data_IF_375952566498
#
_entry.id   IF_375952566498
#
_cell.length_a   1.000
_cell.length_b   1.000
_cell.length_c   1.000
_cell.angle_alpha   90.00
_cell.angle_beta   90.00
_cell.angle_gamma   90.00
#
_symmetry.space_group_name_H-M   'P 1'
#
loop_
_entity.id
_entity.type
_entity.pdbx_description
1 polymer ?
#
# COMPACT_ATOMS: atom_id res chain seq x y z
N UNK A 1 16.45 -5.17 14.21
CA UNK A 1 15.30 -4.70 13.59
C UNK A 1 14.04 -5.37 14.05
N UNK A 2 12.70 -4.68 14.10
CA UNK A 2 11.24 -5.22 14.98
C UNK A 2 10.47 -5.84 13.98
N UNK A 3 10.30 -7.44 14.19
CA UNK A 3 9.50 -8.12 13.57
C UNK A 3 8.41 -8.63 14.58
N UNK A 4 7.53 -8.34 14.72
CA UNK A 4 6.22 -9.04 15.43
C UNK A 4 6.84 -8.55 16.54
N UNK A 5 7.32 -7.46 17.15
CA UNK A 5 7.60 -7.15 18.69
C UNK A 5 8.62 -7.65 19.17
N UNK A 6 9.37 -8.53 18.16
CA UNK A 6 10.63 -8.92 18.82
C UNK A 6 11.58 -8.10 18.21
N UNK A 7 12.86 -7.92 19.14
CA UNK A 7 14.11 -7.23 18.68
C UNK A 7 14.83 -9.19 17.58
N UNK A 8 14.53 -8.71 16.73
CA UNK A 8 15.06 -9.83 15.41
C UNK A 8 16.09 -8.98 14.61
N UNK A 9 17.04 -10.12 14.73
CA UNK A 9 18.24 -9.09 13.35
C UNK A 9 17.88 -9.40 11.67
N UNK A 10 17.49 -10.64 11.53
CA UNK A 10 16.52 -10.68 10.64
C UNK A 10 15.82 -11.99 10.42
N UNK A 11 14.54 -10.95 9.99
CA UNK A 11 13.01 -11.48 10.18
C UNK A 11 12.72 -12.76 9.41
N UNK A 12 13.15 -12.44 7.79
CA UNK A 12 13.01 -13.27 6.55
C UNK A 12 13.76 -14.33 6.73
N UNK A 13 14.69 -14.55 7.41
CA UNK A 13 15.82 -15.69 7.14
C UNK A 13 14.95 -16.83 7.49
N UNK A 14 14.52 -18.27 6.39
CA UNK A 14 14.02 -19.40 6.55
C UNK A 14 15.00 -20.74 7.18
N UNK A 15 16.17 -20.06 7.83
CA UNK A 15 17.09 -21.10 8.39
C UNK A 15 16.93 -21.31 9.62
N UNK A 16 15.96 -22.19 9.96
CA UNK A 16 15.54 -22.13 12.03
C UNK A 16 15.39 -23.49 11.93
N UNK A 17 15.50 -23.68 13.29
CA UNK A 17 15.99 -24.94 14.30
C UNK A 17 14.52 -24.92 15.29
N UNK A 18 13.26 -25.97 15.25
CA UNK A 18 12.26 -25.63 16.55
C UNK A 18 12.37 -26.99 17.08
N UNK A 19 11.99 -26.32 18.35
CA UNK A 19 11.80 -27.41 19.66
C UNK A 19 10.22 -28.31 19.40
N UNK A 20 9.87 -29.16 20.32
CA UNK A 20 8.63 -30.15 20.14
C UNK A 20 7.40 -29.11 20.88
N UNK A 21 8.19 -27.98 21.81
CA UNK A 21 6.68 -27.32 22.23
C UNK A 21 6.53 -26.36 20.91
N UNK A 22 7.60 -25.89 20.12
CA UNK A 22 7.20 -24.46 19.23
C UNK A 22 6.24 -25.42 17.94
N UNK A 23 6.40 -26.84 17.67
CA UNK A 23 6.34 -27.77 16.33
C UNK A 23 4.29 -27.36 16.57
N UNK A 24 4.26 -27.94 18.22
CA UNK A 24 3.12 -28.07 18.91
C UNK A 24 2.36 -26.55 18.73
N UNK A 25 2.50 -25.76 18.89
CA UNK A 25 1.79 -24.49 18.92
C UNK A 25 2.17 -23.67 17.88
N UNK A 26 3.01 -23.79 17.05
CA UNK A 26 3.22 -22.76 15.83
C UNK A 26 2.33 -23.33 14.95
N UNK A 27 1.49 -22.66 14.20
CA UNK A 27 0.50 -23.59 13.12
C UNK A 27 0.44 -22.21 11.68
N UNK A 28 1.08 -22.60 10.87
CA UNK A 28 1.21 -21.89 9.81
C UNK A 28 -0.11 -22.13 8.46
N UNK A 29 -1.22 -21.09 8.19
CA UNK A 29 -1.76 -21.12 7.86
C UNK A 29 -1.70 -20.94 6.33
N UNK A 30 -0.86 -20.01 6.09
CA UNK A 30 0.24 -19.99 5.18
C UNK A 30 1.04 -20.10 3.90
N UNK A 31 1.11 -20.75 3.29
CA UNK A 31 2.90 -20.78 2.39
C UNK A 31 3.15 -19.83 1.55
N UNK A 32 3.21 -18.69 2.09
CA UNK A 32 3.99 -17.63 1.97
C UNK A 32 4.99 -16.71 2.17
N UNK A 33 5.58 -16.16 1.74
CA UNK A 33 6.96 -15.39 2.06
C UNK A 33 6.90 -14.37 3.33
N UNK A 34 5.65 -14.72 4.04
CA UNK A 34 4.46 -13.86 5.00
C UNK A 34 4.91 -14.84 6.51
N UNK A 35 5.21 -16.36 6.01
CA UNK A 35 5.12 -17.47 7.13
C UNK A 35 6.54 -16.99 8.47
N UNK A 36 7.52 -16.47 7.62
CA UNK A 36 8.48 -15.82 8.68
C UNK A 36 8.13 -15.28 9.91
N UNK A 37 7.44 -14.26 9.09
CA UNK A 37 7.01 -13.19 10.58
C UNK A 37 5.95 -13.88 11.19
N UNK A 38 4.22 -14.35 10.39
CA UNK A 38 3.80 -14.92 11.10
C UNK A 38 4.71 -15.73 12.66
N UNK A 39 5.56 -17.25 12.24
CA UNK A 39 6.28 -17.88 13.21
C UNK A 39 6.79 -16.98 14.31
N UNK A 40 7.14 -15.54 13.94
CA UNK A 40 7.56 -14.51 15.54
C UNK A 40 6.88 -14.24 16.04
N UNK A 41 5.50 -14.07 15.43
CA UNK A 41 4.53 -13.57 16.36
C UNK A 41 3.86 -14.32 17.18
N UNK A 42 3.55 -15.30 16.81
CA UNK A 42 3.25 -16.76 17.54
C UNK A 42 4.10 -17.44 18.23
N UNK A 43 5.39 -17.30 17.67
CA UNK A 43 6.24 -17.54 19.32
C UNK A 43 6.06 -16.51 20.40
N UNK A 44 6.25 -15.05 20.18
CA UNK A 44 5.78 -14.19 21.19
C UNK A 44 4.45 -14.54 21.80
N UNK A 45 2.82 -14.90 21.29
CA UNK A 45 2.31 -14.90 21.46
C UNK A 45 2.18 -16.30 22.75
N UNK A 46 3.09 -17.03 22.15
CA UNK A 46 2.89 -18.24 22.82
C UNK A 46 4.01 -18.48 24.16
N UNK A 47 4.65 -17.66 24.46
CA UNK A 47 6.06 -17.03 24.76
C UNK A 47 6.96 -17.96 25.10
N UNK A 48 7.66 -18.60 23.32
CA UNK A 48 8.42 -19.14 23.37
C UNK A 48 9.75 -18.52 23.27
N UNK A 49 10.95 -19.20 23.98
CA UNK A 49 11.99 -18.87 24.39
C UNK A 49 12.73 -19.05 22.77
N UNK A 50 13.77 -17.72 22.20
CA UNK A 50 13.92 -17.96 21.01
C UNK A 50 15.36 -17.01 21.16
N UNK A 51 16.94 -17.54 20.31
CA UNK A 51 17.93 -17.00 20.39
C UNK A 51 18.17 -16.68 18.59
N UNK A 52 19.04 -16.09 18.69
CA UNK A 52 19.60 -15.58 17.16
C UNK A 52 21.07 -16.14 17.33
N UNK A 53 21.48 -17.34 16.11
CA UNK A 53 22.94 -17.32 15.96
C UNK A 53 23.51 -16.48 14.62
N UNK A 54 24.57 -16.13 14.93
CA UNK A 54 25.06 -15.84 13.43
C UNK A 54 25.72 -16.59 12.43
N UNK A 55 25.16 -16.21 11.22
CA UNK A 55 24.99 -17.22 10.21
C UNK A 55 26.03 -16.17 9.04
N UNK A 56 26.75 -17.56 8.91
CA UNK A 56 27.56 -16.35 7.57
C UNK A 56 27.15 -16.96 5.91
N UNK A 57 26.36 -16.48 5.69
CA UNK A 57 25.86 -16.90 4.13
C UNK A 57 27.33 -16.27 3.02
N UNK A 58 27.72 -17.21 2.08
CA UNK A 58 28.41 -17.52 1.55
C UNK A 58 27.35 -16.92 0.30
N UNK A 59 27.38 -15.96 -0.74
CA UNK A 59 27.28 -14.94 -2.06
C UNK A 59 27.66 -15.88 -3.03
N UNK A 60 28.34 -16.69 -3.19
CA UNK A 60 29.18 -17.15 -4.27
C UNK A 60 28.60 -18.53 -5.05
N UNK A 61 27.97 -18.00 -5.74
CA UNK A 61 26.90 -19.28 -6.37
C UNK A 61 25.92 -18.03 -7.39
N UNK A 62 26.02 -18.46 -8.47
CA UNK A 62 25.31 -17.73 -9.90
C UNK A 62 24.04 -17.76 -9.88
N UNK A 63 23.34 -18.41 -9.72
CA UNK A 63 22.00 -18.84 -9.44
C UNK A 63 20.79 -18.28 -8.40
N UNK A 64 20.95 -17.06 -8.34
CA UNK A 64 19.97 -15.99 -7.62
C UNK A 64 18.83 -16.33 -7.94
N UNK A 65 17.84 -17.06 -7.75
CA UNK A 65 16.35 -17.11 -7.72
C UNK A 65 15.99 -16.12 -8.80
N UNK A 66 15.69 -16.63 -10.14
CA UNK A 66 14.72 -15.87 -10.89
C UNK A 66 13.39 -15.41 -10.45
N UNK A 67 13.20 -14.50 -9.86
CA UNK A 67 11.52 -13.71 -9.72
C UNK A 67 11.10 -12.62 -10.71
N UNK A 68 10.34 -12.94 -11.43
CA UNK A 68 10.21 -11.62 -12.77
C UNK A 68 9.06 -10.16 -12.43
N UNK A 69 10.05 -9.46 -12.52
CA UNK A 69 9.94 -7.98 -12.19
C UNK A 69 8.55 -7.61 -13.06
N UNK A 70 7.24 -8.73 -13.00
CA UNK A 70 6.35 -7.95 -14.07
C UNK A 70 5.10 -8.18 -13.93
N UNK A 71 4.94 -9.13 -12.88
CA UNK A 71 3.83 -9.41 -11.73
C UNK A 71 3.32 -8.40 -10.59
N UNK A 72 3.88 -7.65 -10.34
CA UNK A 72 4.05 -6.85 -9.25
C UNK A 72 2.98 -5.65 -9.17
N UNK A 73 2.55 -5.45 -9.91
CA UNK A 73 0.87 -4.10 -10.05
C UNK A 73 0.14 -4.88 -8.81
N UNK A 74 -0.31 -6.00 -9.05
CA UNK A 74 -1.59 -6.83 -8.15
C UNK A 74 -1.39 -6.89 -6.93
N UNK A 75 -0.25 -7.10 -6.90
CA UNK A 75 1.07 -6.78 -5.22
C UNK A 75 0.94 -5.52 -4.79
N UNK A 76 1.30 -4.68 -5.63
CA UNK A 76 1.91 -2.94 -4.81
C UNK A 76 0.42 -2.75 -4.73
N UNK A 77 -0.75 -2.83 -5.62
CA UNK A 77 -2.11 -2.69 -5.30
C UNK A 77 -2.74 -3.25 -3.89
N UNK A 78 -2.67 -4.95 -3.60
CA UNK A 78 -2.98 -4.79 -2.56
C UNK A 78 -1.99 -4.83 -1.83
N UNK A 79 -1.03 -4.18 -1.46
CA UNK A 79 -0.36 -3.66 -0.45
C UNK A 79 -0.61 -1.93 -0.09
N UNK A 80 -1.08 -1.53 -1.25
CA UNK A 80 -1.50 -0.20 -0.91
C UNK A 80 -2.75 -0.46 -0.42
N UNK A 81 -3.65 -1.17 -1.28
CA UNK A 81 -5.35 -1.44 -0.51
C UNK A 81 -5.43 -2.13 1.18
N UNK A 82 -4.20 -2.86 1.67
CA UNK A 82 -4.23 -3.09 2.96
C UNK A 82 -3.36 -1.82 3.70
N UNK A 83 -2.82 -0.98 3.29
CA UNK A 83 -1.94 0.01 4.08
C UNK A 83 -3.27 1.31 4.24
N UNK A 84 -3.71 1.34 3.20
CA UNK A 84 -5.38 2.39 3.06
C UNK A 84 -6.26 1.35 4.21
N UNK A 85 -6.44 0.27 4.69
CA UNK A 85 -7.36 -0.22 5.62
C UNK A 85 -6.98 0.72 7.02
N UNK A 86 -5.72 1.23 7.15
CA UNK A 86 -5.09 1.92 8.53
C UNK A 86 -5.72 3.08 8.75
N UNK A 87 -5.67 3.68 7.01
CA UNK A 87 -5.65 5.29 6.80
C UNK A 87 -6.86 5.67 5.67
N UNK A 88 -7.54 5.77 6.39
CA UNK A 88 -9.00 6.56 5.24
C UNK A 88 -8.60 7.01 4.19
N UNK A 89 -8.14 5.88 2.87
CA UNK A 89 -7.91 6.39 1.46
C UNK A 89 -8.32 7.49 0.98
N UNK A 90 -9.67 7.42 1.08
CA UNK A 90 -10.78 8.53 0.21
C UNK A 90 -9.88 10.00 0.59
N UNK A 91 -9.33 10.50 1.90
CA UNK A 91 -8.28 11.29 2.25
C UNK A 91 -7.49 11.66 1.15
N UNK A 92 -6.31 10.98 0.93
CA UNK A 92 -5.15 10.84 0.08
C UNK A 92 -5.45 11.16 -0.89
N UNK A 93 -6.55 10.64 -2.16
CA UNK A 93 -6.61 11.34 -3.68
C UNK A 93 -7.60 12.26 -3.37
N UNK A 94 -8.97 12.46 -2.54
CA UNK A 94 -9.77 13.09 -3.08
C UNK A 94 -9.57 14.80 -2.67
N UNK A 95 -8.70 14.91 -1.86
CA UNK A 95 -8.29 16.17 -1.09
C UNK A 95 -7.71 16.70 -1.78
N UNK A 96 -5.93 16.53 -2.02
CA UNK A 96 -5.41 17.03 -3.09
C UNK A 96 -6.07 17.54 -4.71
N UNK A 97 -6.78 16.28 -4.89
CA UNK A 97 -7.55 15.92 -6.06
C UNK A 97 -8.83 17.79 -5.96
N UNK A 98 -9.48 17.51 -5.14
CA UNK A 98 -10.52 18.92 -4.30
C UNK A 98 -9.96 19.85 -4.84
N UNK A 99 -8.51 20.18 -3.95
CA UNK A 99 -7.67 21.49 -4.06
C UNK A 99 -7.58 21.79 -5.38
N UNK A 100 -7.07 21.10 -6.25
CA UNK A 100 -6.38 21.12 -7.88
C UNK A 100 -7.46 21.71 -8.59
N UNK A 101 -8.56 20.39 -8.59
CA UNK A 101 -10.06 21.12 -9.11
C UNK A 101 -10.50 22.37 -8.82
N UNK A 102 -10.41 22.72 -8.04
CA UNK A 102 -10.97 23.74 -7.39
C UNK A 102 -10.16 25.04 -8.00
N UNK A 103 -8.72 25.02 -7.73
CA UNK A 103 -8.20 25.77 -8.19
C UNK A 103 -8.48 26.30 -9.96
N UNK A 104 -8.25 25.13 -10.62
CA UNK A 104 -8.60 25.19 -12.04
C UNK A 104 -10.26 25.70 -12.39
N UNK A 105 -11.06 25.37 -11.37
CA UNK A 105 -11.98 25.76 -11.69
C UNK A 105 -12.96 27.28 -11.40
N UNK A 106 -11.59 27.78 -10.62
CA UNK A 106 -11.48 29.06 -10.31
C UNK A 106 -11.02 30.05 -10.97
N UNK A 107 -9.87 29.66 -11.52
CA UNK A 107 -8.85 30.39 -12.81
C UNK A 107 -9.79 29.86 -14.08
N UNK A 108 -10.43 29.04 -14.23
CA UNK A 108 -11.26 28.84 -15.14
C UNK A 108 -12.92 30.31 -15.32
N UNK A 109 -13.07 30.17 -14.22
CA UNK A 109 -14.04 31.44 -14.12
C UNK A 109 -13.60 33.01 -13.62
N UNK A 110 -12.13 33.05 -13.64
CA UNK A 110 -11.68 34.12 -14.00
C UNK A 110 -10.57 34.32 -15.14
N UNK A 111 -10.89 33.83 -16.44
CA UNK A 111 -10.30 34.07 -17.70
C UNK A 111 -11.72 34.01 -18.74
N UNK A 112 -13.12 33.13 -18.24
CA UNK A 112 -14.25 33.40 -18.11
C UNK A 112 -14.47 35.07 -18.35
N UNK A 113 -14.54 35.66 -17.22
CA UNK A 113 -14.82 36.75 -16.54
C UNK A 113 -13.54 37.91 -17.77
N UNK A 114 -12.33 37.81 -17.77
CA UNK A 114 -12.06 38.27 -18.43
C UNK A 114 -12.32 38.56 -19.83
N UNK A 115 -12.61 37.69 -20.32
CA UNK A 115 -12.95 37.37 -21.92
C UNK A 115 -14.07 38.13 -22.20
N UNK A 116 -14.84 37.98 -21.39
CA UNK A 116 -16.38 39.46 -21.10
C UNK A 116 -16.45 40.57 -21.19
N UNK A 117 -15.21 40.80 -20.36
CA UNK A 117 -15.05 41.91 -20.22
C UNK A 117 -14.13 42.76 -21.55
N UNK A 118 -13.52 41.78 -22.84
CA UNK A 118 -13.36 42.24 -23.83
C UNK A 118 -11.68 41.75 -23.50
N UNK A 119 -11.07 40.67 -22.49
CA UNK A 119 -9.79 40.34 -22.77
C UNK A 119 -9.20 39.35 -23.61
N UNK A 120 -8.53 38.77 -23.69
CA UNK A 120 -7.98 37.63 -24.28
C UNK A 120 -7.56 36.22 -23.40
N UNK A 121 -7.42 35.26 -24.02
CA UNK A 121 -6.95 34.04 -22.80
C UNK A 121 -5.36 34.00 -23.57
N UNK A 122 -4.54 33.90 -21.95
CA UNK A 122 -3.64 33.66 -22.41
C UNK A 122 -3.10 32.52 -22.42
N UNK A 123 -2.49 31.96 -23.30
CA UNK A 123 -2.29 30.44 -23.84
C UNK A 123 -1.55 29.54 -22.49
N UNK A 124 -0.83 29.67 -21.80
CA UNK A 124 -0.18 29.41 -20.56
C UNK A 124 -0.84 29.38 -19.48
N UNK A 125 -1.76 30.37 -19.17
CA UNK A 125 -2.34 30.00 -17.64
C UNK A 125 -3.62 29.24 -18.27
N UNK A 126 -4.29 29.23 -19.49
CA UNK A 126 -5.08 28.80 -20.12
C UNK A 126 -5.04 27.19 -19.97
N UNK A 127 -4.05 26.93 -20.75
CA UNK A 127 -3.31 25.26 -20.67
C UNK A 127 -3.49 24.89 -18.77
N UNK A 128 -2.44 25.44 -18.18
CA UNK A 128 -2.28 25.13 -16.94
C UNK A 128 -3.91 24.96 -16.06
N UNK A 129 -5.10 25.70 -16.10
CA UNK A 129 -6.25 25.72 -15.84
C UNK A 129 -6.95 24.28 -16.21
N UNK A 130 -6.97 24.11 -17.53
CA UNK A 130 -7.24 23.03 -17.96
C UNK A 130 -6.53 21.54 -17.43
N UNK A 131 -5.21 21.29 -17.29
CA UNK A 131 -4.45 20.62 -16.56
C UNK A 131 -4.78 20.47 -15.08
N UNK A 132 -4.67 21.36 -14.34
CA UNK A 132 -5.34 21.08 -13.07
C UNK A 132 -6.53 20.50 -12.81
N UNK A 133 -7.54 20.96 -13.50
CA UNK A 133 -8.97 20.70 -13.43
C UNK A 133 -9.36 19.66 -13.86
N UNK A 134 -8.42 18.60 -15.11
CA UNK A 134 -8.55 17.00 -15.57
C UNK A 134 -7.65 16.28 -14.30
N UNK A 135 -6.64 16.77 -13.85
CA UNK A 135 -6.19 16.41 -13.20
C UNK A 135 -6.57 16.16 -11.68
N UNK A 136 -7.24 16.96 -11.54
CA UNK A 136 -7.84 16.85 -9.90
C UNK A 136 -9.17 16.57 -9.80
N UNK A 137 -9.93 16.48 -11.17
CA UNK A 137 -10.97 15.82 -11.31
C UNK A 137 -10.53 13.93 -11.57
N UNK A 138 -9.64 13.66 -11.86
CA UNK A 138 -9.81 11.93 -11.82
C UNK A 138 -8.72 11.73 -10.58
N UNK A 139 -8.12 12.17 -9.89
CA UNK A 139 -7.85 12.47 -8.43
C UNK A 139 -8.77 11.99 -7.60
N UNK A 140 -10.03 12.51 -7.99
CA UNK A 140 -11.17 12.75 -6.70
C UNK A 140 -12.00 11.18 -6.89
N UNK A 141 -11.86 11.21 -8.44
CA UNK A 141 -12.51 9.71 -8.87
C UNK A 141 -11.55 8.85 -8.97
N UNK A 142 -10.21 8.85 -8.82
CA UNK A 142 -9.79 7.50 -8.04
C UNK A 142 -9.86 7.20 -6.80
N UNK A 143 -10.10 8.55 -6.03
CA UNK A 143 -10.29 8.71 -4.53
C UNK A 143 -11.71 7.76 -4.00
N UNK A 144 -12.70 8.02 -4.81
CA UNK A 144 -14.10 7.46 -4.72
C UNK A 144 -13.96 6.10 -5.26
N UNK A 145 -13.45 5.71 -6.41
CA UNK A 145 -13.40 3.93 -6.97
C UNK A 145 -13.05 3.40 -5.55
N UNK A 146 -11.35 4.16 -5.39
CA UNK A 146 -11.01 3.26 -4.20
C UNK A 146 -11.67 3.16 -2.76
N UNK A 147 -12.34 4.24 -2.64
CA UNK A 147 -13.43 3.91 -0.85
C UNK A 147 -14.43 2.57 -1.39
N UNK A 148 -14.71 3.00 -2.77
CA UNK A 148 -15.80 2.22 -2.95
C UNK A 148 -15.50 0.69 -2.58
N UNK A 149 -14.02 0.41 -3.54
CA UNK A 149 -13.73 -0.87 -3.71
C UNK A 149 -12.73 -1.28 -2.28
N UNK A 150 -12.75 -0.69 -1.57
CA UNK A 150 -12.87 -0.91 0.08
C UNK A 150 -13.62 -1.03 0.57
N UNK A 151 -14.86 -0.73 0.77
CA UNK A 151 -16.15 -0.82 1.35
C UNK A 151 -16.76 -2.43 0.60
N UNK A 152 -16.61 -2.52 -0.85
CA UNK A 152 -17.31 -3.81 -1.37
C UNK A 152 -16.28 -5.10 -0.38
N UNK A 153 -14.97 -5.10 -0.38
CA UNK A 153 -14.14 -6.00 0.18
C UNK A 153 -14.41 -6.42 1.37
N UNK A 154 -14.66 -5.24 2.44
CA UNK A 154 -15.32 -5.32 3.92
C UNK A 154 -16.23 -6.50 3.98
N UNK A 155 -17.61 -5.45 2.95
CA UNK A 155 -18.24 -6.25 2.85
C UNK A 155 -18.45 -7.78 2.47
N UNK A 156 -18.03 -7.98 1.78
CA UNK A 156 -17.19 -9.65 1.21
C UNK A 156 -17.17 -10.21 2.09
N UNK A 157 -16.03 -9.58 2.90
CA UNK A 157 -15.38 -10.45 4.31
C UNK A 157 -16.24 -11.21 5.32
N UNK A 158 -17.39 -10.02 5.33
CA UNK A 158 -17.84 -10.05 6.41
C UNK A 158 -19.10 -11.35 5.89
N UNK A 159 -19.39 -10.88 4.40
CA UNK A 159 -20.51 -11.99 4.20
C UNK A 159 -19.65 -13.43 4.04
N UNK A 160 -18.39 -13.84 4.20
CA UNK A 160 -17.75 -15.06 3.71
C UNK A 160 -17.66 -15.31 5.41
N UNK A 161 -17.68 -14.95 6.68
CA UNK A 161 -17.98 -15.39 7.86
C UNK A 161 -18.81 -15.79 8.39
N UNK A 162 -20.03 -15.35 7.78
CA UNK A 162 -21.50 -16.18 8.25
C UNK A 162 -21.78 -17.39 7.43
#
# INVERSE_FOLDING_TARGET
YIAGGLHVTDSQSGFRAYGKKAIENINLNRADMSAGSEILIQARDHKLKFTEVEIHCRYDLEDCSSEHPFIHGPRVLFRLLKDMEYRRPLYYFAVPGMIMASAGVLMGLKFLQDYILGGYLRFGPTLLMVMLTIIGAFMIFTGIILHAISRMMFINEQIRRQ
#
